data_IF_466817644040
#
_entry.id   IF_466817644040
#
_cell.length_a   1.000
_cell.length_b   1.000
_cell.length_c   1.000
_cell.angle_alpha   90.00
_cell.angle_beta   90.00
_cell.angle_gamma   90.00
#
_symmetry.space_group_name_H-M   'P 1'
#
loop_
_entity.id
_entity.type
_entity.pdbx_description
1 polymer ?
#
# COMPACT_ATOMS: atom_id res chain seq x y z
N UNK A 1 -3.41 10.11 -32.36
CA UNK A 1 -3.38 10.68 -30.82
C UNK A 1 -2.36 10.28 -30.06
N UNK A 2 -1.69 10.89 -30.05
CA UNK A 2 0.05 10.63 -29.75
C UNK A 2 0.10 9.60 -27.77
N UNK A 3 0.20 8.50 -27.79
CA UNK A 3 2.05 8.07 -27.59
C UNK A 3 2.17 8.37 -25.95
N UNK A 4 2.11 7.03 -25.38
CA UNK A 4 2.82 6.83 -24.11
C UNK A 4 3.44 5.65 -23.92
N UNK A 5 4.69 5.48 -24.39
CA UNK A 5 5.86 4.55 -24.18
C UNK A 5 6.92 5.26 -22.91
N UNK A 6 7.43 4.03 -22.35
CA UNK A 6 8.60 4.04 -22.12
C UNK A 6 8.69 4.35 -20.57
N UNK A 7 8.86 3.03 -19.64
CA UNK A 7 9.69 3.49 -18.33
C UNK A 7 10.19 1.69 -18.25
N UNK A 8 11.70 1.59 -18.72
CA UNK A 8 12.61 0.58 -17.87
C UNK A 8 13.88 1.10 -18.75
N UNK A 9 14.92 1.39 -18.28
CA UNK A 9 16.55 1.14 -18.35
C UNK A 9 17.50 2.21 -17.30
N UNK A 10 17.86 1.19 -16.33
CA UNK A 10 19.08 1.40 -15.72
C UNK A 10 20.06 2.55 -15.64
N UNK A 11 20.78 2.84 -14.23
CA UNK A 11 22.14 2.81 -14.04
C UNK A 11 23.18 4.06 -14.47
N UNK A 12 23.70 4.48 -13.07
CA UNK A 12 24.92 4.92 -12.66
C UNK A 12 25.30 6.42 -13.61
N UNK A 13 24.94 7.35 -12.16
CA UNK A 13 26.04 7.91 -11.79
C UNK A 13 25.73 9.40 -11.44
N UNK A 14 27.08 10.04 -10.05
CA UNK A 14 26.72 10.96 -9.47
C UNK A 14 26.49 11.20 -8.11
N UNK A 15 26.50 10.83 -7.23
CA UNK A 15 26.32 11.90 -6.09
C UNK A 15 26.96 13.21 -6.30
N UNK A 16 25.71 14.12 -6.16
CA UNK A 16 25.82 15.20 -5.71
C UNK A 16 24.95 16.07 -4.96
N UNK A 17 25.37 16.24 -3.19
CA UNK A 17 24.47 16.51 -2.35
C UNK A 17 23.32 17.82 -2.73
N UNK A 18 22.49 17.91 -3.02
CA UNK A 18 21.58 19.27 -3.34
C UNK A 18 21.19 19.54 -1.42
N UNK A 19 21.01 20.74 -1.26
CA UNK A 19 20.88 21.52 -0.16
C UNK A 19 19.17 21.32 0.36
N UNK A 20 19.32 21.28 2.16
CA UNK A 20 18.39 21.13 2.98
C UNK A 20 17.03 21.74 2.57
N UNK A 21 15.90 21.20 1.78
CA UNK A 21 14.45 21.67 1.62
C UNK A 21 13.89 21.92 3.27
N UNK A 22 13.53 23.32 3.33
CA UNK A 22 12.76 23.73 4.43
C UNK A 22 11.02 22.92 4.36
N UNK A 23 11.37 22.36 5.38
CA UNK A 23 10.16 21.73 6.08
C UNK A 23 9.36 22.50 7.17
N UNK A 24 8.31 22.66 7.89
CA UNK A 24 7.70 23.40 8.46
C UNK A 24 7.97 22.25 9.79
N UNK A 25 7.96 22.87 10.84
CA UNK A 25 8.18 21.88 12.09
C UNK A 25 6.75 21.39 12.73
N UNK A 26 6.70 19.97 12.32
CA UNK A 26 4.94 19.69 13.45
C UNK A 26 5.54 19.87 14.63
N UNK A 27 5.03 20.51 15.47
CA UNK A 27 5.07 20.76 17.19
C UNK A 27 3.49 19.72 17.39
N UNK A 28 3.64 19.11 18.52
CA UNK A 28 2.89 17.93 19.11
C UNK A 28 3.05 16.59 18.86
N UNK A 29 3.72 16.04 18.98
CA UNK A 29 3.78 14.50 19.44
C UNK A 29 3.66 14.05 20.84
N UNK A 30 2.17 13.71 21.31
CA UNK A 30 1.79 13.17 22.69
C UNK A 30 1.01 11.54 22.24
N UNK A 31 1.81 10.95 23.28
CA UNK A 31 2.04 9.36 23.40
C UNK A 31 2.14 9.05 25.11
N UNK A 32 0.96 8.45 25.99
CA UNK A 32 1.36 8.02 27.03
C UNK A 32 0.39 7.32 27.40
N UNK A 33 0.83 5.54 27.89
CA UNK A 33 0.30 4.88 28.72
C UNK A 33 0.19 4.90 29.77
N UNK A 34 -1.42 4.53 30.53
CA UNK A 34 -1.35 4.65 32.06
C UNK A 34 -1.29 3.40 32.55
N UNK A 35 -0.69 4.09 33.73
CA UNK A 35 -0.72 3.46 34.71
C UNK A 35 -1.49 4.16 36.30
N UNK A 36 -2.61 3.64 36.69
CA UNK A 36 -3.52 4.04 37.60
C UNK A 36 -2.85 3.44 38.65
N UNK A 37 -2.41 4.26 39.96
CA UNK A 37 -2.38 3.61 41.03
C UNK A 37 -3.32 4.93 42.16
N UNK A 38 -4.38 4.47 42.80
CA UNK A 38 -4.82 4.84 43.91
C UNK A 38 -4.79 5.64 44.72
N UNK A 39 -4.76 6.21 45.76
CA UNK A 39 -4.57 6.43 47.49
C UNK A 39 -5.80 7.76 47.50
N UNK A 40 -6.13 7.38 49.15
CA UNK A 40 -7.18 7.87 49.49
C UNK A 40 -7.30 9.42 50.25
N UNK A 41 -8.41 10.46 50.58
CA UNK A 41 -8.85 11.57 50.70
C UNK A 41 -8.03 11.84 51.97
N UNK A 42 -7.60 12.66 52.56
CA UNK A 42 -7.37 13.15 53.69
C UNK A 42 -7.52 15.16 53.66
N UNK A 43 -8.79 15.61 54.42
CA UNK A 43 -9.31 16.66 54.77
C UNK A 43 -8.77 17.60 55.63
N UNK A 44 -8.74 18.56 54.74
CA UNK A 44 -8.23 20.26 55.38
C UNK A 44 -8.32 21.46 54.69
N UNK A 45 -8.90 22.49 55.66
CA UNK A 45 -8.94 23.77 55.38
C UNK A 45 -9.11 24.51 54.09
N UNK A 46 -10.54 25.31 54.00
CA UNK A 46 -10.56 26.08 53.10
C UNK A 46 -10.13 27.38 52.83
N UNK A 47 -9.18 27.32 51.76
CA UNK A 47 -8.88 28.79 50.94
C UNK A 47 -9.43 28.81 49.99
N UNK A 48 -9.90 30.17 49.09
CA UNK A 48 -10.24 30.02 47.46
C UNK A 48 -9.24 29.66 46.81
N UNK A 49 -9.91 28.14 46.02
CA UNK A 49 -9.12 27.13 45.23
C UNK A 49 -9.31 27.71 43.86
N UNK A 50 -9.38 29.04 43.54
CA UNK A 50 -8.96 29.20 42.22
C UNK A 50 -7.93 28.70 40.87
N UNK A 51 -6.96 28.28 41.96
CA UNK A 51 -5.74 27.18 41.71
C UNK A 51 -5.87 26.39 41.22
N UNK A 52 -6.88 25.45 42.28
CA UNK A 52 -7.42 24.32 42.25
C UNK A 52 -8.49 23.30 40.94
N UNK A 53 -8.66 24.61 40.72
CA UNK A 53 -9.92 24.52 39.66
C UNK A 53 -9.08 24.65 38.36
N UNK A 54 -8.33 25.73 38.35
CA UNK A 54 -7.76 26.04 37.11
C UNK A 54 -6.90 24.87 36.82
N UNK A 55 -6.06 24.20 37.74
CA UNK A 55 -5.30 22.74 37.70
C UNK A 55 -6.07 22.10 37.27
N UNK A 56 -7.21 21.64 37.44
CA UNK A 56 -7.81 20.65 37.01
C UNK A 56 -8.68 20.78 36.00
N UNK A 57 -8.78 21.88 35.57
CA UNK A 57 -9.09 22.12 34.31
C UNK A 57 -7.90 21.88 32.73
N UNK A 58 -7.25 22.64 33.44
CA UNK A 58 -5.64 21.95 32.53
C UNK A 58 -5.10 20.71 32.47
N UNK A 59 -5.06 19.49 33.70
CA UNK A 59 -5.80 18.40 33.47
C UNK A 59 -6.50 17.76 32.40
N UNK A 60 -7.92 18.52 32.56
CA UNK A 60 -8.83 17.59 31.70
C UNK A 60 -8.31 18.43 30.34
N UNK A 61 -7.86 19.32 29.69
CA UNK A 61 -7.59 19.85 28.86
C UNK A 61 -6.47 18.68 27.95
N UNK A 62 -5.64 18.65 28.81
CA UNK A 62 -4.38 17.18 28.54
C UNK A 62 -4.92 15.60 28.39
N UNK A 63 -5.92 15.32 29.36
CA UNK A 63 -6.33 14.24 28.97
C UNK A 63 -7.34 13.98 27.42
N UNK A 64 -8.16 15.47 27.02
CA UNK A 64 -8.89 15.14 26.09
C UNK A 64 -7.51 15.18 24.98
N UNK A 65 -6.60 16.06 24.65
CA UNK A 65 -5.58 16.19 23.83
C UNK A 65 -5.00 14.97 23.70
N UNK A 66 -4.57 14.34 24.48
CA UNK A 66 -4.10 13.10 24.60
C UNK A 66 -5.20 11.94 23.95
N UNK A 67 -6.50 11.64 24.00
CA UNK A 67 -7.57 11.11 23.46
C UNK A 67 -7.92 11.31 22.01
N UNK A 68 -7.58 12.76 22.17
CA UNK A 68 -7.74 13.03 20.09
C UNK A 68 -6.57 12.59 19.67
N UNK A 69 -5.61 12.29 20.12
CA UNK A 69 -4.28 12.09 19.79
C UNK A 69 -4.19 10.58 19.55
N UNK A 70 -4.61 9.74 20.29
CA UNK A 70 -4.86 8.48 20.49
C UNK A 70 -6.02 8.09 19.44
N UNK A 71 -7.33 8.78 19.51
CA UNK A 71 -8.23 8.68 17.91
C UNK A 71 -7.26 8.61 17.13
N UNK A 72 -6.78 9.70 16.77
CA UNK A 72 -5.99 9.89 15.62
C UNK A 72 -4.98 8.98 15.01
N UNK A 73 -4.20 8.27 16.35
CA UNK A 73 -3.63 7.04 15.70
C UNK A 73 -4.17 6.20 15.44
N UNK A 74 -5.18 5.67 16.11
CA UNK A 74 -6.27 4.35 16.00
C UNK A 74 -6.69 4.37 14.31
N UNK A 75 -7.33 5.96 14.35
CA UNK A 75 -7.79 6.02 12.03
C UNK A 75 -6.29 5.89 11.81
N UNK A 76 -5.44 6.57 11.81
CA UNK A 76 -4.62 6.57 11.43
C UNK A 76 -3.75 5.32 10.96
N UNK A 77 -3.79 4.07 11.43
CA UNK A 77 -3.48 2.71 11.09
C UNK A 77 -4.22 2.06 10.81
N UNK A 78 -5.31 2.37 10.67
CA UNK A 78 -6.64 1.57 9.96
C UNK A 78 -6.24 2.36 8.53
N UNK A 79 -5.36 3.56 8.26
CA UNK A 79 -5.22 4.29 7.01
C UNK A 79 -3.88 3.65 6.07
N UNK A 80 -2.95 3.21 7.06
CA UNK A 80 -1.73 2.13 6.86
C UNK A 80 -2.47 0.92 6.33
N UNK A 81 -3.30 0.30 7.06
CA UNK A 81 -3.71 -1.16 6.24
C UNK A 81 -4.80 -0.87 5.46
N UNK A 82 -5.56 0.24 4.53
CA UNK A 82 -5.91 0.74 3.81
C UNK A 82 -4.54 0.51 2.41
N UNK A 83 -3.73 1.35 3.21
CA UNK A 83 -2.63 1.50 2.36
C UNK A 83 -1.89 0.60 1.88
N UNK A 84 -1.33 -0.36 2.51
CA UNK A 84 -1.30 -2.44 2.07
C UNK A 84 -2.25 -2.92 1.37
N UNK A 85 -3.75 -3.08 1.69
CA UNK A 85 -4.29 -3.41 0.85
C UNK A 85 -4.68 -2.72 -0.34
N UNK A 86 -4.15 -0.96 -0.27
CA UNK A 86 -4.00 -0.93 -1.83
C UNK A 86 -3.09 -0.90 -2.87
N UNK A 87 -1.94 -1.22 -2.56
CA UNK A 87 -1.04 -1.55 -2.86
C UNK A 87 -0.93 -2.98 -3.00
N UNK A 88 -1.44 -4.06 -2.22
CA UNK A 88 -1.66 -5.21 -2.94
C UNK A 88 -2.51 -5.29 -4.41
N UNK A 89 -3.70 -4.93 -4.45
CA UNK A 89 -4.34 -4.35 -5.31
C UNK A 89 -3.81 -3.93 -6.65
N UNK A 90 -3.03 -3.13 -6.21
CA UNK A 90 -2.50 -2.45 -7.39
C UNK A 90 -1.35 -3.61 -8.32
N UNK A 91 -0.74 -4.09 -7.75
CA UNK A 91 0.24 -5.10 -8.17
C UNK A 91 -0.62 -6.32 -8.81
N UNK A 92 -1.90 -7.13 -8.54
CA UNK A 92 -2.82 -7.52 -8.96
C UNK A 92 -3.55 -6.93 -10.31
N UNK A 93 -3.79 -5.81 -10.53
CA UNK A 93 -4.28 -5.26 -11.31
C UNK A 93 -3.06 -5.18 -12.48
N UNK A 94 -1.86 -4.63 -11.99
CA UNK A 94 -0.69 -4.72 -13.19
C UNK A 94 -0.20 -6.34 -13.90
N UNK A 95 -0.62 -7.42 -12.70
CA UNK A 95 -0.51 -8.85 -13.46
C UNK A 95 -1.91 -8.62 -14.50
N UNK A 96 -2.83 -8.07 -13.94
CA UNK A 96 -3.93 -8.82 -14.65
C UNK A 96 -4.03 -7.75 -16.29
N UNK A 97 -3.23 -6.42 -16.15
CA UNK A 97 -3.34 -5.66 -17.10
C UNK A 97 -2.48 -6.12 -18.18
N UNK A 98 -1.19 -6.93 -17.69
CA UNK A 98 -0.05 -7.59 -18.59
C UNK A 98 -0.66 -9.13 -19.67
N UNK A 99 -1.52 -9.65 -18.86
CA UNK A 99 -2.60 -10.49 -19.25
C UNK A 99 -2.93 -10.42 -20.51
N UNK A 100 -4.06 -9.44 -20.19
CA UNK A 100 -4.93 -8.52 -21.27
C UNK A 100 -3.90 -8.37 -22.12
N UNK A 101 -2.82 -7.58 -22.33
CA UNK A 101 -2.01 -7.42 -23.31
C UNK A 101 -1.67 -8.39 -24.40
N UNK A 102 -1.28 -9.74 -23.60
CA UNK A 102 -1.02 -11.05 -23.69
C UNK A 102 -1.79 -11.10 -24.64
N UNK A 103 -3.30 -11.24 -24.23
CA UNK A 103 -4.45 -11.69 -24.76
C UNK A 103 -4.67 -10.96 -25.77
N UNK A 104 -4.38 -9.70 -26.22
CA UNK A 104 -4.94 -9.08 -27.20
C UNK A 104 -3.81 -9.48 -28.04
N UNK A 105 -2.62 -9.33 -27.64
CA UNK A 105 -1.58 -9.74 -29.01
C UNK A 105 -1.68 -11.10 -29.55
N UNK A 106 -2.36 -12.29 -28.82
CA UNK A 106 -2.81 -13.55 -29.40
C UNK A 106 -3.94 -13.42 -30.34
N UNK A 107 -5.07 -12.69 -30.11
CA UNK A 107 -6.11 -12.37 -30.58
C UNK A 107 -6.10 -11.51 -31.97
N UNK A 108 -4.45 -10.25 -32.15
CA UNK A 108 -4.45 -9.88 -33.20
C UNK A 108 -3.14 -10.74 -34.08
N UNK A 109 -2.35 -11.84 -33.57
CA UNK A 109 -1.79 -12.68 -34.31
C UNK A 109 -2.72 -13.76 -35.21
N UNK A 110 -3.90 -14.75 -34.41
CA UNK A 110 -5.03 -15.14 -35.02
C UNK A 110 -5.89 -14.14 -36.02
N UNK A 111 -5.79 -12.99 -36.02
CA UNK A 111 -6.72 -11.83 -36.97
C UNK A 111 -5.87 -12.20 -38.07
N UNK A 112 -4.37 -11.47 -37.57
CA UNK A 112 -3.55 -11.70 -38.64
C UNK A 112 -3.70 -13.15 -39.94
N UNK A 113 -3.56 -14.00 -38.91
CA UNK A 113 -3.66 -15.18 -39.87
C UNK A 113 -4.75 -15.87 -40.74
N UNK A 114 -5.76 -15.71 -39.76
CA UNK A 114 -7.19 -15.74 -40.39
C UNK A 114 -7.24 -14.62 -41.68
N UNK A 115 -6.94 -13.54 -41.65
CA UNK A 115 -7.04 -12.09 -42.35
C UNK A 115 -6.16 -12.94 -44.09
N UNK A 116 -5.36 -13.73 -43.64
CA UNK A 116 -4.24 -14.30 -44.86
C UNK A 116 -4.93 -15.39 -45.42
N UNK A 117 -5.61 -16.09 -44.67
CA UNK A 117 -6.43 -17.35 -45.00
C UNK A 117 -7.24 -16.66 -46.24
N UNK A 118 -8.31 -15.76 -45.45
CA UNK A 118 -9.39 -14.99 -45.93
C UNK A 118 -9.00 -14.42 -47.38
N UNK A 119 -7.39 -13.62 -47.20
CA UNK A 119 -6.76 -12.74 -48.78
C UNK A 119 -6.49 -13.96 -49.59
N UNK A 120 -6.49 -15.46 -49.23
CA UNK A 120 -6.13 -15.94 -50.15
C UNK A 120 -7.09 -16.46 -51.02
N UNK A 121 -8.04 -17.36 -50.32
CA UNK A 121 -9.62 -17.84 -50.68
C UNK A 121 -10.00 -16.27 -51.32
N UNK A 122 -10.24 -15.76 -51.42
CA UNK A 122 -10.43 -14.23 -52.12
C UNK A 122 -9.80 -14.49 -53.36
N UNK A 123 -8.42 -13.83 -53.01
CA UNK A 123 -7.35 -14.02 -54.78
C UNK A 123 -7.61 -15.60 -55.72
N UNK A 124 -8.36 -16.48 -54.94
CA UNK A 124 -8.09 -17.42 -55.67
C UNK A 124 -9.92 -17.91 -56.22
N UNK A 125 -10.90 -17.10 -56.31
CA UNK A 125 -11.93 -16.43 -56.46
C UNK A 125 -13.51 -17.82 -55.58
N UNK A 126 -12.84 -18.26 -54.24
CA UNK A 126 -13.80 -18.79 -54.08
C UNK A 126 -13.84 -20.23 -54.89
N UNK A 127 -13.77 -20.72 -55.52
CA UNK A 127 -13.69 -22.01 -56.61
C UNK A 127 -13.07 -23.08 -57.06
N UNK A 128 -11.10 -21.78 -56.95
CA UNK A 128 -10.40 -22.73 -57.93
C UNK A 128 -9.63 -24.26 -57.55
N UNK A 129 -9.46 -24.64 -55.84
CA UNK A 129 -9.18 -25.26 -55.50
C UNK A 129 -10.28 -26.80 -55.63
N UNK A 130 -11.91 -26.09 -55.23
CA UNK A 130 -12.90 -27.31 -55.94
C UNK A 130 -12.81 -27.79 -56.93
N UNK A 131 -13.55 -26.67 -58.29
CA UNK A 131 -13.50 -26.90 -59.34
C UNK A 131 -12.30 -27.86 -59.92
N UNK A 132 -10.80 -27.20 -59.89
CA UNK A 132 -10.00 -28.31 -60.27
C UNK A 132 -9.86 -29.04 -60.05
N UNK A 133 -10.40 -29.91 -58.37
CA UNK A 133 -10.40 -31.17 -57.97
C UNK A 133 -11.77 -31.97 -58.80
N UNK A 134 -12.95 -31.06 -59.66
CA UNK A 134 -14.48 -31.94 -60.24
C UNK A 134 -14.02 -31.99 -61.23
N UNK A 135 -12.65 -31.28 -61.75
CA UNK A 135 -12.44 -31.17 -63.35
C UNK A 135 -11.00 -32.04 -63.47
N UNK A 136 -10.77 -32.64 -62.38
CA UNK A 136 -9.50 -33.57 -62.55
C UNK A 136 -10.15 -35.17 -63.40
N UNK A 137 -9.44 -35.45 -64.52
CA UNK A 137 -9.76 -36.64 -64.93
C UNK A 137 -8.54 -37.98 -64.24
N UNK A 138 -8.00 -36.97 -63.39
CA UNK A 138 -6.91 -38.96 -62.96
C UNK A 138 -8.03 -38.94 -61.37
N UNK A 139 -8.40 -40.27 -61.62
CA UNK A 139 -9.19 -40.63 -59.74
C UNK A 139 -7.96 -40.69 -58.49
N UNK A 140 -6.59 -41.58 -59.20
CA UNK A 140 -5.31 -41.15 -57.70
C UNK A 140 -5.28 -39.88 -57.22
N UNK A 141 -5.26 -38.92 -58.09
CA UNK A 141 -4.64 -37.52 -58.14
C UNK A 141 -5.93 -37.03 -57.65
N UNK A 142 -7.12 -37.58 -57.57
CA UNK A 142 -8.52 -36.86 -56.95
C UNK A 142 -7.79 -37.09 -55.77
N UNK A 143 -7.84 -38.63 -55.32
CA UNK A 143 -8.25 -39.19 -54.14
C UNK A 143 -6.97 -38.43 -52.86
N UNK A 144 -5.88 -38.57 -53.22
CA UNK A 144 -4.84 -37.61 -53.22
C UNK A 144 -5.15 -36.70 -52.89
N UNK A 145 -5.82 -35.53 -53.26
CA UNK A 145 -5.74 -33.64 -53.14
C UNK A 145 -7.51 -33.69 -52.36
N UNK A 146 -8.39 -35.02 -52.93
CA UNK A 146 -9.53 -34.40 -51.89
C UNK A 146 -9.15 -34.80 -50.04
N UNK A 147 -8.26 -35.58 -49.53
CA UNK A 147 -7.58 -35.93 -48.36
C UNK A 147 -6.84 -34.63 -47.90
N UNK A 148 -6.23 -34.04 -48.80
CA UNK A 148 -5.29 -32.84 -48.53
C UNK A 148 -6.36 -31.46 -48.18
N UNK A 149 -7.58 -31.12 -49.21
CA UNK A 149 -8.81 -30.07 -49.11
C UNK A 149 -9.26 -30.71 -47.44
N UNK A 150 -9.29 -31.83 -47.22
CA UNK A 150 -10.20 -32.14 -45.58
C UNK A 150 -9.39 -31.84 -44.32
N UNK A 151 -7.83 -32.19 -44.69
CA UNK A 151 -7.02 -31.31 -43.64
C UNK A 151 -6.76 -30.48 -43.67
N UNK A 152 -6.54 -29.33 -45.10
CA UNK A 152 -6.63 -27.50 -44.94
C UNK A 152 -8.02 -27.04 -44.15
N UNK A 153 -9.47 -27.47 -44.55
CA UNK A 153 -10.23 -27.33 -43.96
C UNK A 153 -10.76 -27.27 -42.30
N UNK A 154 -10.20 -28.62 -41.89
CA UNK A 154 -10.02 -29.04 -40.81
C UNK A 154 -8.74 -28.16 -39.63
N UNK A 155 -7.86 -27.80 -40.24
CA UNK A 155 -7.13 -26.57 -39.65
C UNK A 155 -7.24 -25.23 -39.70
N UNK A 156 -8.17 -24.96 -40.85
CA UNK A 156 -8.87 -23.37 -41.22
C UNK A 156 -10.20 -23.18 -39.81
N UNK A 157 -10.84 -24.61 -39.77
CA UNK A 157 -11.72 -24.67 -39.00
C UNK A 157 -11.22 -24.86 -37.30
N UNK A 158 -9.71 -25.02 -37.47
CA UNK A 158 -9.80 -25.06 -35.76
C UNK A 158 -8.83 -23.72 -35.46
N UNK A 159 -8.25 -23.15 -36.71
CA UNK A 159 -8.21 -21.42 -36.27
C UNK A 159 -9.04 -20.66 -36.04
N UNK A 160 -10.10 -21.08 -36.58
CA UNK A 160 -11.36 -20.28 -35.64
C UNK A 160 -11.64 -20.20 -34.56
N UNK A 161 -11.22 -21.62 -34.32
CA UNK A 161 -11.96 -21.95 -33.07
C UNK A 161 -10.76 -21.18 -31.69
N UNK A 162 -10.14 -21.27 -32.36
CA UNK A 162 -8.00 -20.37 -32.08
C UNK A 162 -8.59 -19.23 -31.48
N UNK A 163 -8.92 -18.65 -32.29
CA UNK A 163 -9.62 -17.09 -32.45
C UNK A 163 -10.65 -16.61 -31.20
N UNK A 164 -11.56 -17.69 -31.71
CA UNK A 164 -13.28 -17.74 -30.66
C UNK A 164 -12.31 -17.78 -29.07
N UNK A 165 -11.81 -18.77 -28.72
CA UNK A 165 -11.28 -18.74 -27.40
C UNK A 165 -10.56 -18.09 -27.16
N UNK A 166 -9.51 -17.26 -28.01
CA UNK A 166 -8.64 -15.93 -27.72
C UNK A 166 -9.64 -14.79 -27.37
N UNK A 167 -10.38 -14.57 -28.22
CA UNK A 167 -10.88 -13.37 -27.82
C UNK A 167 -12.11 -13.61 -26.46
N UNK A 168 -12.50 -15.19 -26.46
CA UNK A 168 -13.67 -15.06 -25.35
C UNK A 168 -12.46 -15.05 -23.79
N UNK A 169 -11.21 -15.51 -23.85
CA UNK A 169 -10.45 -15.29 -23.00
C UNK A 169 -10.19 -13.80 -22.28
N UNK A 170 -9.95 -12.89 -24.14
CA UNK A 170 -9.37 -11.65 -23.80
C UNK A 170 -10.71 -10.78 -23.05
N UNK A 171 -12.16 -11.01 -23.67
CA UNK A 171 -12.98 -10.31 -22.94
C UNK A 171 -13.30 -10.66 -21.27
N UNK A 172 -12.67 -12.13 -20.79
CA UNK A 172 -12.59 -12.80 -19.41
C UNK A 172 -11.88 -11.60 -18.79
N UNK A 173 -10.50 -11.40 -19.26
CA UNK A 173 -9.55 -11.56 -18.46
C UNK A 173 -9.61 -9.32 -18.51
N UNK A 174 -10.00 -8.62 -19.65
CA UNK A 174 -10.52 -7.66 -19.57
C UNK A 174 -11.73 -7.14 -18.55
N UNK A 175 -12.87 -7.46 -18.24
CA UNK A 175 -14.13 -7.92 -16.76
C UNK A 175 -13.00 -7.77 -15.56
N UNK A 176 -12.15 -8.75 -15.51
CA UNK A 176 -11.08 -8.47 -14.04
C UNK A 176 -10.36 -7.61 -14.17
N UNK A 177 -10.11 -6.89 -15.44
CA UNK A 177 -9.26 -5.84 -15.56
C UNK A 177 -10.11 -4.49 -14.94
N UNK A 178 -11.36 -4.25 -15.23
CA UNK A 178 -12.21 -3.39 -14.70
C UNK A 178 -12.22 -3.76 -12.94
N UNK A 179 -12.83 -5.34 -13.14
CA UNK A 179 -12.98 -5.31 -11.17
C UNK A 179 -11.46 -4.91 -10.35
N UNK A 180 -10.90 -5.15 -10.84
CA UNK A 180 -9.25 -4.82 -10.18
C UNK A 180 -9.52 -3.41 -10.21
N UNK A 181 -9.37 -2.75 -11.13
CA UNK A 181 -9.42 -1.31 -11.13
C UNK A 181 -10.49 -0.63 -10.35
N UNK A 182 -11.66 -0.64 -10.34
CA UNK A 182 -12.68 -0.81 -8.80
C UNK A 182 -12.48 -0.93 -7.77
N UNK A 183 -11.72 -2.06 -7.35
CA UNK A 183 -11.24 -2.31 -6.16
C UNK A 183 -9.72 -1.33 -5.93
N UNK A 184 -8.80 -1.06 -6.65
CA UNK A 184 -8.26 -0.16 -6.55
C UNK A 184 -8.42 1.14 -5.85
N UNK A 185 -9.58 1.72 -6.79
CA UNK A 185 -9.94 3.06 -6.39
C UNK A 185 -11.19 2.90 -5.19
N UNK A 186 -11.62 2.08 -4.85
CA UNK A 186 -12.42 1.99 -3.56
C UNK A 186 -11.25 1.77 -2.50
N UNK A 187 -10.36 1.05 -2.42
CA UNK A 187 -8.98 1.09 -1.57
C UNK A 187 -8.52 2.16 -1.71
N UNK A 188 -8.48 3.34 -2.69
CA UNK A 188 -7.65 4.51 -2.95
C UNK A 188 -8.52 5.35 -1.68
N UNK A 189 -9.79 5.61 -1.87
CA UNK A 189 -11.09 6.20 -1.54
C UNK A 189 -10.79 5.91 -0.21
N UNK A 190 -11.07 5.08 0.50
CA UNK A 190 -10.91 4.57 1.98
C UNK A 190 -9.53 4.74 2.65
N UNK A 191 -8.31 4.69 1.84
CA UNK A 191 -7.43 5.63 2.49
C UNK A 191 -7.47 7.00 2.77
N UNK A 192 -7.41 7.68 1.59
CA UNK A 192 -7.89 9.06 1.92
C UNK A 192 -9.08 9.58 2.61
N UNK A 193 -9.81 8.91 2.88
CA UNK A 193 -11.20 9.51 3.95
C UNK A 193 -10.35 8.82 5.14
N UNK A 194 -9.98 7.89 5.51
CA UNK A 194 -9.00 7.51 6.75
C UNK A 194 -7.89 8.59 7.23
N UNK A 195 -6.93 9.07 5.90
CA UNK A 195 -6.17 10.07 6.77
C UNK A 195 -6.82 11.58 7.03
N UNK A 196 -7.70 11.54 6.28
CA UNK A 196 -8.82 13.16 6.35
C UNK A 196 -9.72 13.09 7.65
N UNK A 197 -10.02 11.47 8.50
CA UNK A 197 -10.51 11.86 9.60
C UNK A 197 -9.45 11.43 10.39
N UNK A 198 -8.31 11.12 10.23
CA UNK A 198 -6.47 11.04 11.22
C UNK A 198 -6.64 12.58 11.31
N UNK A 199 -6.29 13.48 10.42
CA UNK A 199 -5.98 15.06 10.26
C UNK A 199 -7.17 15.30 10.95
N UNK A 200 -8.25 15.35 10.78
CA UNK A 200 -9.61 16.33 11.62
C UNK A 200 -9.36 15.92 13.19
N UNK A 201 -8.81 14.61 13.72
CA UNK A 201 -8.93 14.77 15.15
C UNK A 201 -7.63 15.37 15.59
N UNK A 202 -6.20 15.24 14.91
CA UNK A 202 -5.21 16.25 14.90
C UNK A 202 -5.39 17.68 15.33
N UNK A 203 -6.16 18.16 14.36
CA UNK A 203 -6.70 19.61 13.72
C UNK A 203 -7.61 19.94 15.41
N UNK A 204 -8.30 19.40 15.52
CA UNK A 204 -9.39 19.68 17.00
C UNK A 204 -8.02 19.64 18.20
N UNK A 205 -7.14 18.64 18.35
CA UNK A 205 -5.91 18.45 19.51
C UNK A 205 -5.63 20.13 19.57
N UNK A 206 -5.01 20.44 18.28
CA UNK A 206 -4.42 21.81 18.34
C UNK A 206 -5.20 22.67 18.39
N UNK A 207 -6.43 22.37 17.89
CA UNK A 207 -7.54 24.22 18.41
C UNK A 207 -7.85 23.80 19.74
N UNK A 208 -7.51 22.89 20.58
CA UNK A 208 -7.68 22.98 22.36
C UNK A 208 -6.39 23.06 22.65
N UNK A 209 -5.31 22.89 22.17
CA UNK A 209 -4.08 23.77 22.74
C UNK A 209 -4.18 25.59 22.23
N UNK A 210 -4.52 25.74 21.09
CA UNK A 210 -4.85 27.04 20.99
C UNK A 210 -5.28 28.13 22.07
N UNK A 211 -6.38 27.61 22.59
CA UNK A 211 -6.78 28.22 23.31
C UNK A 211 -6.68 28.52 25.27
N UNK A 212 -5.25 27.99 24.88
CA UNK A 212 -4.67 28.08 26.24
C UNK A 212 -3.55 29.17 26.18
N UNK A 213 -3.25 29.57 27.21
CA UNK A 213 -2.76 30.77 27.26
C UNK A 213 -1.00 30.08 26.97
N UNK A 214 0.08 31.29 26.78
CA UNK A 214 1.93 30.92 26.28
C UNK A 214 2.06 30.10 27.91
N UNK A 215 1.90 30.59 28.44
CA UNK A 215 2.25 29.79 30.13
C UNK A 215 1.79 28.38 30.37
N UNK A 216 0.59 28.14 30.07
CA UNK A 216 -0.41 27.05 30.13
C UNK A 216 0.48 25.87 29.09
N UNK A 217 0.17 26.36 27.65
CA UNK A 217 0.85 25.56 26.92
C UNK A 217 2.55 24.95 27.43
N UNK A 218 3.18 26.24 27.59
CA UNK A 218 4.54 25.72 27.98
C UNK A 218 4.91 24.56 28.63
N UNK A 219 3.72 24.57 29.99
CA UNK A 219 3.77 23.75 31.24
C UNK A 219 3.16 22.58 30.75
N UNK A 220 2.39 22.43 30.01
CA UNK A 220 2.03 21.32 29.48
C UNK A 220 2.83 20.56 28.55
N UNK A 221 3.78 21.39 27.69
CA UNK A 221 4.98 21.22 27.05
C UNK A 221 6.30 20.07 28.12
N UNK A 222 6.40 21.27 29.14
CA UNK A 222 7.19 20.58 30.39
C UNK A 222 6.52 19.10 30.66
N UNK A 223 5.69 18.69 31.16
CA UNK A 223 5.20 17.55 31.39
C UNK A 223 5.40 16.37 30.85
N UNK A 224 4.58 16.97 29.29
CA UNK A 224 5.16 16.13 27.55
C UNK A 224 6.71 15.45 27.96
N UNK A 225 7.25 16.23 27.99
CA UNK A 225 9.21 16.09 27.95
C UNK A 225 9.33 15.49 29.16
N UNK A 226 9.00 15.68 30.30
CA UNK A 226 9.42 15.01 31.50
C UNK A 226 8.86 13.68 31.81
N UNK A 227 7.51 13.35 30.99
CA UNK A 227 7.16 12.52 30.72
C UNK A 227 8.01 10.97 29.87
N UNK A 228 8.44 11.62 28.03
CA UNK A 228 9.02 11.43 27.38
C UNK A 228 10.12 10.86 28.13
N UNK A 229 11.05 11.89 28.75
CA UNK A 229 12.41 11.03 29.63
C UNK A 229 12.22 10.39 30.54
N UNK A 230 11.35 10.31 31.51
CA UNK A 230 11.03 9.29 32.41
C UNK A 230 10.38 7.81 31.77
N UNK A 231 9.96 7.71 30.40
CA UNK A 231 9.60 6.58 29.42
C UNK A 231 10.56 6.34 28.99
N UNK A 232 11.42 6.95 28.40
CA UNK A 232 13.55 6.71 27.94
C UNK A 232 14.06 6.07 28.91
N UNK A 233 14.02 6.92 30.13
CA UNK A 233 14.76 6.14 31.46
C UNK A 233 14.15 4.91 31.72
N UNK A 234 12.80 4.82 31.52
CA UNK A 234 12.32 3.20 32.29
C UNK A 234 12.78 2.29 30.97
N UNK A 235 12.55 2.36 29.73
CA UNK A 235 13.04 1.85 28.54
C UNK A 235 14.62 1.07 28.59
N UNK A 236 15.04 2.14 28.88
CA UNK A 236 16.48 1.91 29.09
C UNK A 236 17.29 1.07 30.25
N UNK A 237 16.14 1.13 31.12
CA UNK A 237 16.26 0.56 32.34
C UNK A 237 15.93 -0.76 32.18
N UNK A 238 14.45 -1.23 31.52
CA UNK A 238 14.06 -2.67 30.94
C UNK A 238 14.69 -3.19 30.29
N UNK A 239 15.74 -2.29 29.19
CA UNK A 239 16.29 -3.19 28.21
C UNK A 239 17.75 -3.32 29.08
N UNK A 240 18.48 -2.82 30.18
CA UNK A 240 19.95 -2.85 30.91
C UNK A 240 19.47 -4.53 31.66
N UNK A 241 18.70 -4.69 31.87
CA UNK A 241 18.23 -5.59 32.73
C UNK A 241 17.72 -7.06 32.08
N UNK A 242 17.35 -6.98 30.38
CA UNK A 242 17.04 -7.68 29.62
C UNK A 242 18.59 -8.62 28.88
N UNK A 243 17.97 -9.82 29.05
CA UNK A 243 18.83 -11.01 28.41
C UNK A 243 18.66 -11.50 27.10
N UNK A 244 18.75 -10.32 25.86
CA UNK A 244 19.14 -10.19 24.52
C UNK A 244 19.76 -11.31 23.84
N UNK A 245 19.00 -12.38 23.75
CA UNK A 245 19.26 -13.74 22.93
C UNK A 245 19.68 -13.69 21.32
N UNK A 246 19.90 -14.61 20.49
CA UNK A 246 20.48 -14.62 19.66
C UNK A 246 18.94 -14.51 18.52
N UNK A 247 19.87 -14.51 17.02
CA UNK A 247 18.55 -14.72 16.04
C UNK A 247 17.73 -13.21 15.44
N UNK A 248 16.48 -13.65 14.55
CA UNK A 248 16.03 -12.44 13.87
C UNK A 248 15.41 -11.34 14.81
N UNK A 249 15.07 -11.80 16.01
CA UNK A 249 14.10 -11.26 17.16
C UNK A 249 15.23 -10.01 17.83
N UNK A 250 16.54 -10.88 18.32
CA UNK A 250 17.48 -10.02 18.69
C UNK A 250 17.93 -9.27 17.93
N UNK A 251 18.66 -9.55 16.65
CA UNK A 251 18.45 -8.58 15.71
C UNK A 251 17.62 -7.16 15.34
N UNK A 252 16.80 -7.77 15.52
CA UNK A 252 15.55 -6.88 15.00
C UNK A 252 15.15 -5.45 16.53
N UNK A 253 15.34 -6.46 17.83
CA UNK A 253 15.58 -5.68 19.34
C UNK A 253 16.04 -4.49 18.92
N UNK A 254 17.60 -5.46 18.91
CA UNK A 254 19.09 -4.49 18.78
C UNK A 254 19.09 -3.48 18.02
N UNK A 255 18.24 -3.77 17.06
CA UNK A 255 17.72 -2.06 15.80
C UNK A 255 16.80 -1.23 16.97
N UNK A 256 16.23 -1.48 17.55
CA UNK A 256 15.01 -0.78 17.86
C UNK A 256 15.31 0.04 19.40
N UNK A 257 16.25 -0.83 19.93
CA UNK A 257 17.11 -0.20 21.05
C UNK A 257 17.81 1.28 20.63
N UNK A 258 18.59 1.28 19.79
CA UNK A 258 19.47 2.24 19.34
C UNK A 258 18.29 3.74 18.86
N UNK A 259 16.94 3.55 18.60
CA UNK A 259 15.93 4.59 18.19
C UNK A 259 15.31 5.15 19.54
N UNK A 260 15.61 4.33 21.05
CA UNK A 260 15.42 4.97 21.99
C UNK A 260 15.39 6.48 22.44
N UNK A 261 14.70 7.46 22.22
CA UNK A 261 14.45 8.51 22.02
C UNK A 261 14.18 9.39 20.97
N UNK A 262 14.45 8.84 19.71
CA UNK A 262 14.12 9.05 19.08
C UNK A 262 12.24 9.50 18.62
N UNK A 263 12.04 10.71 18.12
CA UNK A 263 10.71 11.43 18.02
C UNK A 263 9.36 9.99 17.02
N UNK A 264 8.55 10.13 18.17
CA UNK A 264 7.60 9.24 17.02
C UNK A 264 6.45 10.70 16.32
N UNK A 265 6.44 9.99 15.14
CA UNK A 265 5.66 10.95 14.12
C UNK A 265 4.98 9.43 13.23
N UNK A 266 3.52 10.31 13.51
CA UNK A 266 2.66 9.17 12.27
C UNK A 266 3.16 8.71 10.92
N UNK A 267 2.70 8.27 10.45
CA UNK A 267 3.67 7.50 9.14
C UNK A 267 4.67 7.35 8.70
N UNK A 268 5.53 7.45 9.71
CA UNK A 268 7.02 7.76 9.19
C UNK A 268 7.85 6.38 9.84
N UNK A 269 8.95 5.93 8.78
CA UNK A 269 9.67 5.03 8.52
C UNK A 269 11.50 5.61 8.62
N UNK A 270 11.26 6.63 8.69
CA UNK A 270 12.60 7.50 8.61
C UNK A 270 13.40 7.06 10.17
N UNK A 271 14.46 7.28 9.42
CA UNK A 271 15.63 7.05 10.51
C UNK A 271 15.82 7.69 11.87
N UNK A 272 14.95 8.89 12.32
CA UNK A 272 15.00 9.38 13.15
C UNK A 272 13.50 9.84 13.73
N UNK A 273 12.66 9.22 12.41
CA UNK A 273 11.19 9.70 13.36
C UNK A 273 10.81 8.03 12.59
N UNK A 274 9.61 8.15 13.92
CA UNK A 274 9.00 6.31 13.76
C UNK A 274 7.42 6.20 13.94
N UNK A 275 6.62 5.38 13.27
CA UNK A 275 5.48 4.79 13.89
C UNK A 275 5.82 3.69 14.33
N UNK A 276 4.72 3.49 15.20
CA UNK A 276 4.61 1.84 15.57
C UNK A 276 5.52 0.63 14.94
N UNK A 277 4.68 0.54 13.65
CA UNK A 277 4.81 -0.28 12.54
C UNK A 277 6.08 0.23 11.23
N UNK A 278 6.28 1.48 11.65
CA UNK A 278 7.85 1.57 10.66
C UNK A 278 9.08 1.33 11.61
N UNK A 279 8.73 1.75 12.65
CA UNK A 279 10.18 1.11 13.67
C UNK A 279 10.08 -0.16 13.33
N UNK A 280 9.13 -0.84 13.71
CA UNK A 280 8.83 -2.50 13.78
C UNK A 280 9.34 -3.29 12.19
N UNK A 281 9.02 -2.80 11.22
CA UNK A 281 9.44 -2.93 9.69
C UNK A 281 10.67 -3.16 9.45
N UNK A 282 11.43 -1.83 9.90
CA UNK A 282 12.79 -1.41 9.90
C UNK A 282 13.61 -2.54 10.79
N UNK A 283 13.43 -2.53 12.11
CA UNK A 283 13.94 -3.54 12.87
C UNK A 283 13.86 -4.65 12.54
N UNK A 284 13.01 -5.64 12.06
CA UNK A 284 12.98 -6.63 11.28
C UNK A 284 13.44 -7.01 9.83
N UNK A 285 13.26 -5.80 9.11
CA UNK A 285 13.98 -5.65 7.58
C UNK A 285 15.63 -6.08 7.97
N UNK A 286 16.07 -5.52 9.26
CA UNK A 286 17.76 -5.63 9.52
C UNK A 286 18.29 -7.15 9.69
N UNK A 287 17.04 -8.13 10.12
CA UNK A 287 16.98 -9.84 10.15
C UNK A 287 16.51 -10.42 8.63
N UNK A 288 16.38 -9.61 7.61
CA UNK A 288 15.76 -10.11 6.79
C UNK A 288 14.36 -10.29 6.59
N UNK A 289 13.35 -10.07 7.56
CA UNK A 289 12.42 -10.16 7.83
C UNK A 289 11.31 -9.08 6.96
N UNK A 290 10.40 -9.17 5.73
CA UNK A 290 10.24 -8.31 5.44
C UNK A 290 8.50 -8.53 6.10
N UNK A 291 7.95 -7.24 6.65
CA UNK A 291 6.86 -6.53 7.10
C UNK A 291 6.44 -5.29 6.59
N UNK A 292 5.03 -5.32 6.72
CA UNK A 292 4.56 -4.28 5.96
C UNK A 292 4.16 -3.19 6.64
N UNK A 293 4.09 -1.86 6.47
CA UNK A 293 4.03 -0.74 7.69
C UNK A 293 2.44 -0.71 7.55
N UNK A 294 2.15 -1.96 8.33
CA UNK A 294 0.96 -1.83 9.16
C UNK A 294 1.16 -2.96 10.55
N UNK A 295 0.54 -2.35 12.05
CA UNK A 295 1.12 -2.46 12.92
C UNK A 295 -0.03 -3.82 13.07
N UNK A 296 -1.45 -3.50 12.55
CA UNK A 296 -2.50 -4.43 12.31
C UNK A 296 -2.22 -5.86 11.55
N UNK A 297 -1.51 -5.54 10.51
CA UNK A 297 -0.85 -7.19 9.78
C UNK A 297 0.58 -7.37 10.15
N UNK A 298 1.24 -6.80 11.71
CA UNK A 298 2.50 -7.36 11.81
C UNK A 298 2.51 -8.10 12.90
N UNK A 299 1.16 -8.33 13.66
CA UNK A 299 0.66 -8.86 14.92
C UNK A 299 0.29 -10.20 14.52
N UNK A 300 -0.74 -10.00 13.35
CA UNK A 300 -0.74 -11.37 12.47
C UNK A 300 0.67 -12.58 12.55
#
# INVERSE_FOLDING_TARGET
MASYRHFVSHSKRGLKRKKRGWYPRPMLSARLLLRLCAAPLALALSLPLAGAVHAANLAQIRAQVISLQQQATSIAESAQQAGFEMSSLTRKLATVQNQAKADQATVAQYSKTLGAIASEQYKTGGLGQGLQLLFSSDPTLYLEQSSTLDLITKKKASKLRQYTVAKQRLQATSLVVNDKLSLVKAAHDKFVARQAQANKKLAQAKTLLSKLSKEEQARLAALAKDEENADAAYSRKAIASAKIGSGRGAIALRYAIKQIGDRYVFGASGTTYWDCSGLTMRAFGKSGVSLPHSAAYQFR
#
